data_IF_754429735301
#
_entry.id   IF_754429735301
#
_cell.length_a   1.000
_cell.length_b   1.000
_cell.length_c   1.000
_cell.angle_alpha   90.00
_cell.angle_beta   90.00
_cell.angle_gamma   90.00
#
_symmetry.space_group_name_H-M   'P 1'
#
loop_
_entity.id
_entity.type
_entity.pdbx_description
1 polymer ?
#
# COMPACT_ATOMS: atom_id res chain seq x y z
N UNK A 1 4.55 -15.23 6.77
CA UNK A 1 5.46 -14.44 6.21
C UNK A 1 5.53 -13.11 6.48
N UNK A 2 6.20 -12.73 6.90
CA UNK A 2 5.79 -10.93 6.98
C UNK A 2 5.42 -10.26 5.06
N UNK A 3 4.73 -9.36 5.78
CA UNK A 3 3.75 -7.96 4.01
C UNK A 3 4.50 -6.79 4.47
N UNK A 4 5.16 -6.85 3.16
CA UNK A 4 5.41 -4.89 2.99
C UNK A 4 4.07 -4.70 2.90
N UNK A 5 3.12 -3.44 3.06
CA UNK A 5 2.37 -2.43 2.11
C UNK A 5 2.69 -0.99 2.25
N UNK A 6 2.45 -0.25 0.75
CA UNK A 6 3.07 0.88 0.54
C UNK A 6 1.88 1.48 -0.40
N UNK A 7 1.47 3.10 0.10
CA UNK A 7 0.52 3.37 -1.16
C UNK A 7 0.89 4.70 -1.02
N UNK A 8 1.20 5.46 -1.99
CA UNK A 8 1.18 6.66 -2.24
C UNK A 8 0.38 7.24 -3.60
N UNK A 9 0.12 8.10 -3.47
CA UNK A 9 -1.39 8.43 -4.50
C UNK A 9 -1.10 10.16 -4.89
N UNK A 10 -1.55 10.30 -6.35
CA UNK A 10 -1.82 11.69 -6.67
C UNK A 10 -3.34 12.49 -6.53
N UNK A 11 -3.96 13.50 -6.74
CA UNK A 11 -5.05 14.17 -6.84
C UNK A 11 -5.53 13.24 -8.12
N UNK A 12 -6.51 12.81 -8.34
CA UNK A 12 -6.98 11.99 -9.54
C UNK A 12 -7.53 13.30 -10.27
N UNK A 13 -6.92 12.47 -11.85
CA UNK A 13 -7.21 13.86 -12.99
C UNK A 13 -8.54 13.41 -13.70
N UNK A 14 -8.81 12.19 -14.04
CA UNK A 14 -10.54 11.51 -14.08
C UNK A 14 -11.62 12.12 -13.66
N UNK A 15 -12.49 12.08 -14.90
CA UNK A 15 -13.71 12.59 -14.52
C UNK A 15 -14.75 11.30 -13.38
N UNK A 16 -15.25 11.80 -12.81
CA UNK A 16 -16.05 10.69 -12.10
C UNK A 16 -17.57 10.38 -12.81
N UNK A 17 -17.38 9.02 -13.15
CA UNK A 17 -18.18 8.53 -14.12
C UNK A 17 -19.69 8.68 -13.53
N UNK A 18 -20.87 8.65 -14.05
CA UNK A 18 -22.26 8.94 -13.96
C UNK A 18 -22.74 7.26 -13.58
N UNK A 19 -23.66 6.79 -12.75
CA UNK A 19 -24.18 5.75 -12.41
C UNK A 19 -25.41 5.38 -13.91
N UNK A 20 -25.54 6.34 -14.52
CA UNK A 20 -25.87 6.02 -16.04
C UNK A 20 -24.95 5.23 -16.85
N UNK A 21 -23.99 5.88 -16.93
CA UNK A 21 -22.42 5.11 -17.79
C UNK A 21 -22.17 3.82 -16.91
N UNK A 22 -21.64 3.58 -15.73
CA UNK A 22 -22.07 2.53 -15.16
C UNK A 22 -23.07 1.67 -15.33
N UNK A 23 -24.30 1.65 -15.27
CA UNK A 23 -25.12 0.91 -15.48
C UNK A 23 -25.33 0.32 -16.66
N UNK A 24 -25.02 1.72 -18.08
CA UNK A 24 -24.95 0.91 -19.26
C UNK A 24 -24.34 0.03 -19.80
N UNK A 25 -22.97 0.20 -19.20
CA UNK A 25 -21.76 -0.72 -19.64
C UNK A 25 -22.24 -2.25 -19.04
N UNK A 26 -22.83 -2.34 -17.41
CA UNK A 26 -23.39 -3.44 -17.71
C UNK A 26 -24.59 -3.99 -17.96
N UNK A 27 -25.62 -3.00 -19.00
CA UNK A 27 -26.73 -3.67 -19.35
C UNK A 27 -26.54 -4.15 -20.78
N UNK A 28 -25.17 -3.10 -21.53
CA UNK A 28 -24.43 -3.54 -22.29
C UNK A 28 -24.49 -5.20 -22.35
N UNK A 29 -23.16 -5.25 -21.33
CA UNK A 29 -22.92 -6.81 -21.00
C UNK A 29 -24.33 -7.89 -20.77
N UNK A 30 -25.32 -7.54 -20.17
CA UNK A 30 -26.77 -8.25 -19.90
C UNK A 30 -27.11 -8.49 -21.72
N UNK A 31 -27.16 -7.54 -22.29
CA UNK A 31 -28.00 -7.87 -23.58
C UNK A 31 -26.66 -8.67 -24.30
N UNK A 32 -25.44 -8.66 -24.43
CA UNK A 32 -24.21 -9.93 -25.04
C UNK A 32 -24.59 -11.27 -24.37
N UNK A 33 -25.09 -11.53 -23.25
CA UNK A 33 -25.08 -12.34 -22.43
C UNK A 33 -26.11 -13.41 -23.18
N UNK A 34 -26.79 -12.38 -23.71
CA UNK A 34 -28.44 -13.18 -23.86
C UNK A 34 -28.13 -13.69 -25.52
N UNK A 35 -27.23 -13.09 -26.04
CA UNK A 35 -26.73 -13.35 -27.59
C UNK A 35 -25.98 -15.00 -27.04
N UNK A 36 -25.38 -15.05 -26.11
CA UNK A 36 -24.39 -16.26 -26.12
C UNK A 36 -22.67 -15.66 -26.21
N UNK A 37 -22.65 -14.66 -26.38
CA UNK A 37 -21.21 -14.02 -26.53
C UNK A 37 -20.77 -13.96 -25.41
N UNK A 38 -19.66 -14.63 -24.43
CA UNK A 38 -19.06 -14.44 -23.55
C UNK A 38 -17.76 -13.54 -23.28
N UNK A 39 -17.26 -13.81 -24.82
CA UNK A 39 -16.05 -12.76 -24.61
C UNK A 39 -16.38 -11.04 -25.06
N UNK A 40 -17.41 -10.85 -25.72
CA UNK A 40 -17.71 -9.46 -25.42
C UNK A 40 -18.84 -9.33 -24.89
N UNK A 41 -19.29 -10.27 -23.38
CA UNK A 41 -19.68 -10.20 -22.41
C UNK A 41 -18.50 -9.05 -21.23
N UNK A 42 -17.95 -10.19 -21.22
CA UNK A 42 -16.37 -10.20 -20.76
C UNK A 42 -15.89 -8.81 -20.67
N UNK A 43 -15.83 -8.88 -21.98
CA UNK A 43 -15.11 -6.91 -22.56
C UNK A 43 -15.96 -6.15 -21.55
N UNK A 44 -17.20 -6.15 -21.60
CA UNK A 44 -18.09 -4.99 -21.23
C UNK A 44 -18.24 -5.24 -19.81
N UNK A 45 -17.72 -6.19 -18.67
CA UNK A 45 -18.08 -6.17 -17.74
C UNK A 45 -16.46 -5.80 -17.13
N UNK A 46 -15.35 -6.24 -17.91
CA UNK A 46 -14.25 -5.38 -18.00
C UNK A 46 -13.97 -4.15 -17.75
N UNK A 47 -14.50 -3.62 -18.97
CA UNK A 47 -14.82 -1.81 -18.71
C UNK A 47 -14.98 -1.29 -17.77
N UNK A 48 -16.56 -2.01 -16.84
CA UNK A 48 -16.84 -1.63 -15.83
C UNK A 48 -16.11 -1.31 -14.88
N UNK A 49 -15.24 -2.65 -14.58
CA UNK A 49 -14.56 -2.67 -13.73
C UNK A 49 -13.55 -1.11 -13.66
N UNK A 50 -12.73 -1.55 -14.72
CA UNK A 50 -11.99 -0.33 -15.39
C UNK A 50 -12.75 1.07 -15.04
N UNK A 51 -13.54 1.33 -15.32
CA UNK A 51 -14.38 2.60 -14.85
C UNK A 51 -14.78 3.01 -13.41
N UNK A 52 -14.86 1.54 -12.55
CA UNK A 52 -14.98 1.70 -11.06
C UNK A 52 -13.85 1.53 -10.41
N UNK A 53 -12.14 1.56 -11.12
CA UNK A 53 -11.24 1.61 -10.13
C UNK A 53 -10.92 2.78 -9.32
N UNK A 54 -9.97 3.31 -8.92
CA UNK A 54 -9.33 4.77 -8.62
C UNK A 54 -10.44 5.37 -7.74
N UNK A 55 -10.01 7.06 -7.87
CA UNK A 55 -10.70 7.60 -6.90
C UNK A 55 -11.96 7.89 -7.86
N UNK A 56 -12.24 8.32 -8.76
CA UNK A 56 -13.13 8.59 -9.01
C UNK A 56 -14.14 7.44 -9.26
N UNK A 57 -13.87 6.22 -9.31
CA UNK A 57 -14.61 5.12 -9.42
C UNK A 57 -15.23 4.18 -7.98
N UNK A 58 -14.34 4.90 -7.08
CA UNK A 58 -14.92 5.20 -5.14
C UNK A 58 -15.57 6.63 -5.34
N UNK A 59 -15.56 7.37 -5.62
CA UNK A 59 -16.34 8.61 -5.38
C UNK A 59 -17.85 8.15 -6.31
N UNK A 60 -18.15 7.67 -7.44
CA UNK A 60 -19.30 7.25 -7.83
C UNK A 60 -20.19 6.28 -6.79
N UNK A 61 -19.41 5.36 -6.26
CA UNK A 61 -20.38 4.30 -5.55
C UNK A 61 -20.04 4.73 -4.05
N UNK A 62 -19.72 5.49 -3.46
CA UNK A 62 -19.48 5.88 -2.36
C UNK A 62 -20.83 6.88 -2.22
N UNK A 63 -21.42 6.32 -0.74
CA UNK A 63 -23.00 6.95 -0.31
C UNK A 63 -24.56 6.50 -1.36
N UNK A 64 -23.52 5.83 -2.64
CA UNK A 64 -24.92 5.41 -3.46
C UNK A 64 -25.20 4.16 -3.71
N UNK A 65 -26.08 3.89 -2.74
CA UNK A 65 -26.81 2.72 -2.18
C UNK A 65 -27.72 1.79 -3.21
N UNK A 66 -28.57 2.97 -3.77
CA UNK A 66 -29.09 2.52 -5.08
C UNK A 66 -28.19 1.99 -5.97
N UNK A 67 -27.15 2.47 -6.40
CA UNK A 67 -26.70 1.80 -7.45
C UNK A 67 -25.58 0.77 -7.11
N UNK A 68 -25.18 0.49 -5.91
CA UNK A 68 -24.59 -0.54 -5.51
C UNK A 68 -25.82 -1.72 -5.40
N UNK A 69 -27.32 -1.59 -5.20
CA UNK A 69 -27.97 -2.76 -5.96
C UNK A 69 -28.38 -2.79 -6.85
N UNK A 70 -27.98 -1.79 -8.04
CA UNK A 70 -28.60 -1.89 -8.94
C UNK A 70 -27.40 -2.41 -9.85
N UNK A 71 -26.31 -2.27 -8.93
CA UNK A 71 -24.55 -2.86 -9.94
C UNK A 71 -25.05 -4.20 -9.85
N UNK A 72 -25.13 -4.73 -8.30
CA UNK A 72 -25.33 -6.13 -7.86
C UNK A 72 -26.26 -7.08 -8.48
N UNK A 73 -27.38 -6.89 -8.62
CA UNK A 73 -28.41 -7.48 -9.53
C UNK A 73 -28.76 -7.41 -11.10
N UNK A 74 -27.49 -6.70 -11.79
CA UNK A 74 -27.12 -7.06 -12.77
C UNK A 74 -25.56 -8.08 -12.49
N UNK A 75 -24.55 -7.73 -12.15
CA UNK A 75 -23.91 -8.78 -11.96
C UNK A 75 -24.17 -10.48 -11.31
N UNK A 76 -25.41 -10.89 -10.72
CA UNK A 76 -25.65 -12.09 -10.40
C UNK A 76 -27.05 -12.61 -11.69
N UNK A 77 -27.19 -11.84 -12.49
CA UNK A 77 -27.49 -12.02 -14.05
C UNK A 77 -26.22 -12.68 -14.66
N UNK A 78 -25.11 -11.71 -14.45
CA UNK A 78 -23.84 -12.47 -15.29
C UNK A 78 -23.30 -13.27 -14.96
N UNK A 79 -23.25 -13.89 -13.42
CA UNK A 79 -23.07 -14.92 -13.03
C UNK A 79 -23.98 -16.30 -13.28
N UNK A 80 -24.88 -15.79 -13.46
CA UNK A 80 -26.18 -17.15 -13.54
C UNK A 80 -25.40 -17.70 -15.13
N UNK A 81 -25.27 -16.43 -16.04
CA UNK A 81 -24.85 -16.26 -17.45
C UNK A 81 -23.61 -17.20 -17.63
N UNK A 82 -22.61 -17.33 -16.94
CA UNK A 82 -21.20 -17.32 -16.83
C UNK A 82 -21.06 -19.13 -16.17
N UNK A 83 -22.17 -19.54 -15.49
CA UNK A 83 -22.41 -20.59 -15.16
C UNK A 83 -22.98 -21.82 -16.06
N UNK A 84 -23.82 -21.20 -16.74
CA UNK A 84 -24.68 -21.87 -17.81
C UNK A 84 -23.71 -21.86 -19.16
N UNK A 85 -22.41 -21.16 -19.51
CA UNK A 85 -21.46 -20.89 -20.33
C UNK A 85 -20.63 -22.29 -19.86
N UNK A 86 -20.39 -22.21 -18.89
CA UNK A 86 -19.35 -23.57 -18.48
C UNK A 86 -19.79 -24.69 -18.32
N UNK A 87 -20.73 -25.28 -18.11
CA UNK A 87 -22.00 -26.26 -18.04
C UNK A 87 -21.50 -26.66 -19.25
N UNK A 88 -22.03 -25.72 -20.28
CA UNK A 88 -22.11 -26.40 -21.82
C UNK A 88 -20.80 -26.19 -22.38
N UNK A 89 -19.73 -25.83 -21.82
CA UNK A 89 -18.27 -25.86 -22.71
C UNK A 89 -17.71 -27.15 -21.81
N UNK A 90 -18.13 -27.62 -20.29
CA UNK A 90 -17.61 -29.26 -20.19
C UNK A 90 -18.64 -29.67 -20.70
N UNK A 91 -19.60 -29.87 -20.97
CA UNK A 91 -20.16 -30.86 -21.93
C UNK A 91 -20.37 -30.91 -23.27
N UNK A 92 -19.58 -30.20 -23.63
CA UNK A 92 -18.84 -29.86 -25.32
C UNK A 92 -18.28 -31.38 -25.68
N UNK A 93 -18.29 -32.07 -26.17
CA UNK A 93 -17.73 -33.29 -26.95
C UNK A 93 -17.28 -33.10 -27.86
N UNK A 94 -16.84 -31.84 -28.50
CA UNK A 94 -16.85 -31.89 -29.89
C UNK A 94 -15.57 -30.37 -30.77
N UNK A 95 -15.83 -29.94 -29.13
CA UNK A 95 -14.67 -28.77 -29.35
C UNK A 95 -13.23 -29.27 -29.85
N UNK A 96 -12.05 -28.71 -30.22
CA UNK A 96 -10.98 -28.45 -30.27
C UNK A 96 -10.05 -28.16 -28.84
N UNK A 97 -9.09 -28.89 -28.62
CA UNK A 97 -8.44 -28.20 -27.35
C UNK A 97 -8.26 -26.78 -27.09
N UNK A 98 -7.86 -26.05 -28.26
CA UNK A 98 -7.67 -24.63 -28.71
C UNK A 98 -8.49 -23.65 -28.69
N UNK A 99 -9.79 -24.49 -28.78
CA UNK A 99 -11.21 -23.75 -28.92
C UNK A 99 -11.77 -24.07 -27.28
N UNK A 100 -11.63 -24.89 -26.45
CA UNK A 100 -11.54 -24.96 -25.33
C UNK A 100 -10.83 -23.84 -24.54
N UNK A 101 -9.49 -23.89 -24.66
CA UNK A 101 -8.67 -23.07 -23.98
C UNK A 101 -8.98 -21.42 -24.08
N UNK A 102 -9.31 -21.24 -25.34
CA UNK A 102 -10.07 -20.03 -25.23
C UNK A 102 -11.05 -19.55 -24.63
N UNK A 103 -11.98 -20.44 -25.08
CA UNK A 103 -13.38 -19.89 -24.26
C UNK A 103 -13.26 -20.12 -22.86
N UNK A 104 -12.60 -21.11 -22.30
CA UNK A 104 -11.98 -21.01 -21.00
C UNK A 104 -11.46 -19.73 -20.18
N UNK A 105 -11.19 -18.97 -21.09
CA UNK A 105 -10.13 -17.88 -21.03
C UNK A 105 -11.13 -16.85 -21.08
N UNK A 106 -11.72 -16.46 -22.22
CA UNK A 106 -12.76 -16.25 -22.26
C UNK A 106 -13.97 -15.67 -20.87
N UNK A 107 -14.45 -17.01 -20.36
CA UNK A 107 -14.84 -17.31 -19.01
C UNK A 107 -14.53 -17.00 -17.91
N UNK A 108 -13.11 -17.30 -17.76
CA UNK A 108 -12.45 -16.67 -16.88
C UNK A 108 -12.37 -15.15 -16.46
N UNK A 109 -12.13 -14.44 -17.59
CA UNK A 109 -11.95 -12.98 -17.58
C UNK A 109 -13.47 -12.65 -17.34
N UNK A 110 -14.25 -13.21 -17.54
CA UNK A 110 -16.15 -12.86 -17.19
C UNK A 110 -15.99 -12.97 -15.77
N UNK A 111 -15.63 -13.91 -14.90
CA UNK A 111 -15.87 -14.12 -13.48
C UNK A 111 -14.85 -13.50 -12.93
N UNK A 112 -13.53 -13.19 -13.29
CA UNK A 112 -12.71 -12.15 -12.77
C UNK A 112 -13.51 -10.65 -12.54
N UNK A 113 -14.04 -10.21 -13.94
CA UNK A 113 -14.35 -8.79 -14.15
C UNK A 113 -15.78 -8.63 -12.90
N UNK A 114 -16.67 -9.88 -13.07
CA UNK A 114 -17.54 -10.08 -11.74
C UNK A 114 -17.36 -9.94 -10.51
N UNK A 115 -16.34 -10.41 -10.38
CA UNK A 115 -15.85 -10.90 -8.52
C UNK A 115 -15.37 -9.49 -8.26
N UNK A 116 -14.50 -8.93 -9.03
CA UNK A 116 -13.62 -7.64 -8.70
C UNK A 116 -14.81 -6.32 -8.56
N UNK A 117 -15.82 -6.46 -9.69
CA UNK A 117 -16.40 -5.16 -9.32
C UNK A 117 -17.30 -5.45 -7.97
N UNK A 118 -17.85 -7.13 -7.79
CA UNK A 118 -18.51 -7.06 -6.22
C UNK A 118 -17.77 -7.27 -5.11
N UNK A 119 -16.44 -8.02 -5.20
CA UNK A 119 -15.44 -8.07 -4.33
C UNK A 119 -14.36 -7.00 -4.02
N UNK A 120 -14.16 -6.28 -4.64
CA UNK A 120 -13.17 -5.20 -4.70
C UNK A 120 -13.99 -3.83 -4.76
N UNK A 121 -14.49 -3.31 -5.83
CA UNK A 121 -14.97 -2.16 -6.40
C UNK A 121 -16.24 -2.03 -4.98
N UNK A 122 -17.35 -2.75 -4.85
CA UNK A 122 -18.37 -2.41 -4.07
C UNK A 122 -17.89 -2.28 -2.20
N UNK A 123 -16.96 -3.60 -2.17
CA UNK A 123 -16.82 -3.99 -0.75
C UNK A 123 -16.04 -2.60 -0.40
N UNK A 124 -14.95 -1.93 -1.42
CA UNK A 124 -14.32 -1.15 -0.53
C UNK A 124 -14.60 0.07 -0.48
N UNK A 125 -16.14 0.31 -1.45
CA UNK A 125 -16.66 1.43 -1.60
C UNK A 125 -17.06 1.76 -0.02
N UNK A 126 -17.88 0.54 0.61
CA UNK A 126 -18.46 0.38 1.79
C UNK A 126 -17.19 0.66 2.90
N UNK A 127 -16.43 0.12 2.77
CA UNK A 127 -15.45 0.11 4.03
C UNK A 127 -14.81 1.26 4.18
N UNK A 128 -14.14 2.27 2.69
CA UNK A 128 -14.10 3.35 2.99
C UNK A 128 -15.05 4.26 3.55
N UNK A 129 -16.43 3.83 3.02
CA UNK A 129 -17.55 4.82 4.10
C UNK A 129 -17.54 4.54 5.31
N UNK A 130 -17.32 3.13 5.75
CA UNK A 130 -17.61 3.25 7.17
C UNK A 130 -16.20 3.58 7.87
N UNK A 131 -14.83 3.98 7.53
CA UNK A 131 -13.74 4.63 7.67
C UNK A 131 -14.18 6.24 8.06
N UNK A 132 -14.50 6.86 6.51
CA UNK A 132 -14.65 8.21 6.27
C UNK A 132 -15.89 8.90 7.00
N UNK A 133 -17.05 8.52 7.12
CA UNK A 133 -18.35 8.73 7.60
C UNK A 133 -19.43 9.24 6.57
N UNK A 134 -20.67 9.55 6.57
CA UNK A 134 -21.61 10.73 6.34
C UNK A 134 -20.67 11.97 5.86
N UNK A 135 -20.65 12.25 4.21
CA UNK A 135 -20.24 13.89 4.39
C UNK A 135 -19.05 14.09 4.63
N UNK A 136 -18.35 12.84 4.75
CA UNK A 136 -16.79 13.52 4.19
C UNK A 136 -16.11 13.56 3.17
N UNK A 137 -15.12 14.73 3.03
CA UNK A 137 -14.70 15.42 2.17
C UNK A 137 -13.60 14.57 1.04
N UNK A 138 -13.87 15.27 0.00
CA UNK A 138 -12.90 14.58 -0.90
C UNK A 138 -11.36 13.37 -0.29
N UNK A 139 -10.34 15.11 0.18
CA UNK A 139 -9.45 14.71 0.84
C UNK A 139 -9.63 13.44 1.72
N UNK A 140 -10.37 13.42 2.94
CA UNK A 140 -10.87 12.75 3.65
C UNK A 140 -11.65 11.17 2.90
N UNK A 141 -11.90 11.46 1.79
CA UNK A 141 -12.45 9.87 1.08
C UNK A 141 -11.17 9.17 0.58
N UNK A 142 -10.27 10.11 -0.28
CA UNK A 142 -9.12 9.42 -1.07
C UNK A 142 -8.49 9.09 0.18
N UNK A 143 -7.66 10.17 1.38
CA UNK A 143 -6.54 8.97 2.32
C UNK A 143 -7.43 7.83 3.17
N UNK A 144 -8.93 8.07 3.23
CA UNK A 144 -9.53 6.64 3.57
C UNK A 144 -9.08 5.50 2.75
N UNK A 145 -9.44 5.85 1.55
CA UNK A 145 -9.20 4.57 0.71
C UNK A 145 -8.09 4.35 0.42
N UNK A 146 -6.74 4.93 0.66
CA UNK A 146 -5.53 4.88 0.85
C UNK A 146 -5.26 3.97 1.66
N UNK A 147 -5.78 4.44 3.48
CA UNK A 147 -5.55 3.28 4.14
C UNK A 147 -6.43 1.94 3.68
N UNK A 148 -7.51 2.31 3.39
CA UNK A 148 -8.62 0.84 3.26
C UNK A 148 -7.76 -0.39 1.97
N UNK A 149 -6.45 0.29 1.10
CA UNK A 149 -5.93 -0.56 0.10
C UNK A 149 -5.23 -1.55 1.29
N UNK A 150 -4.84 -0.11 1.65
CA UNK A 150 -3.26 -0.86 2.97
C UNK A 150 -3.59 -1.78 3.72
N UNK A 151 -5.09 -1.66 4.29
CA UNK A 151 -5.18 -2.86 5.06
C UNK A 151 -5.95 -4.11 4.06
N UNK A 152 -6.12 -3.82 2.96
CA UNK A 152 -6.85 -4.92 2.41
C UNK A 152 -5.92 -6.04 1.95
N UNK A 153 -4.82 -5.10 1.55
CA UNK A 153 -3.60 -6.35 1.06
C UNK A 153 -3.25 -6.65 1.99
N UNK A 154 -3.20 -6.21 3.56
CA UNK A 154 -2.63 -6.93 4.54
C UNK A 154 -3.37 -7.72 5.02
N UNK A 155 -4.68 -8.09 4.79
CA UNK A 155 -5.90 -8.74 5.16
C UNK A 155 -5.82 -10.20 4.39
N UNK A 156 -5.08 -9.95 2.98
CA UNK A 156 -4.23 -11.10 2.13
C UNK A 156 -2.94 -11.62 2.31
N UNK A 157 -1.97 -10.68 3.08
CA UNK A 157 -0.63 -10.58 2.95
C UNK A 157 -0.63 -11.54 4.60
N UNK A 158 -1.83 -11.42 5.68
CA UNK A 158 -1.49 -12.11 6.54
C UNK A 158 -2.28 -13.44 6.73
N UNK A 159 -1.47 -14.40 7.00
CA UNK A 159 -1.39 -15.88 6.89
C UNK A 159 -1.46 -17.01 7.83
N UNK A 160 -1.56 -16.18 9.19
CA UNK A 160 -1.57 -16.95 10.86
C UNK A 160 -2.20 -15.93 11.58
N UNK A 161 -2.38 -14.44 11.83
CA UNK A 161 -3.35 -13.57 13.24
C UNK A 161 -2.42 -14.03 14.31
N UNK A 162 -1.64 -14.24 14.25
CA UNK A 162 -0.43 -13.79 15.69
C UNK A 162 0.74 -13.35 14.99
N UNK A 163 1.52 -12.49 16.48
CA UNK A 163 2.30 -11.59 15.91
C UNK A 163 2.44 -10.73 16.30
N UNK A 164 2.75 -9.81 15.32
CA UNK A 164 2.33 -8.26 15.35
C UNK A 164 2.02 -7.46 13.70
N UNK A 165 1.36 -6.47 13.59
CA UNK A 165 1.28 -5.39 12.71
C UNK A 165 1.31 -3.88 13.11
N UNK A 166 1.77 -3.06 12.16
CA UNK A 166 1.40 -1.86 12.02
C UNK A 166 0.68 -1.49 10.28
N UNK A 167 -0.08 -0.41 10.72
CA UNK A 167 -0.03 0.58 9.69
C UNK A 167 0.02 1.85 9.93
N UNK A 168 1.39 2.62 9.23
CA UNK A 168 1.69 4.11 9.17
C UNK A 168 0.97 5.11 8.28
N UNK A 169 0.59 6.38 9.01
CA UNK A 169 0.12 7.07 7.44
C UNK A 169 1.03 8.51 8.12
N UNK A 170 1.59 9.16 6.88
CA UNK A 170 2.06 10.37 6.52
C UNK A 170 0.66 11.54 6.19
N UNK A 171 0.61 12.54 7.29
CA UNK A 171 -0.56 13.51 6.76
C UNK A 171 0.17 14.75 6.26
N UNK A 172 -0.36 15.31 5.04
CA UNK A 172 0.11 16.94 4.92
C UNK A 172 -0.92 17.69 4.49
N UNK A 173 -0.19 18.72 3.96
CA UNK A 173 -1.46 19.92 3.34
C UNK A 173 -3.05 20.19 3.87
N UNK A 174 -3.54 19.61 5.19
CA UNK A 174 -4.33 19.89 6.02
C UNK A 174 -3.68 21.45 6.44
N UNK A 175 -2.91 22.59 6.51
CA UNK A 175 -3.22 23.58 6.79
C UNK A 175 -3.41 23.63 8.28
N UNK A 176 -3.01 22.61 9.22
CA UNK A 176 -3.40 23.23 11.03
C UNK A 176 -2.37 22.91 11.50
N UNK A 177 -2.11 23.63 12.72
CA UNK A 177 -0.71 23.85 13.90
C UNK A 177 -1.16 23.15 15.05
N UNK A 178 -0.33 22.55 15.63
CA UNK A 178 -0.06 21.82 16.81
C UNK A 178 -1.49 22.62 17.66
N UNK A 179 -0.86 23.55 17.79
CA UNK A 179 -1.55 25.08 18.43
C UNK A 179 -2.95 25.07 18.43
N UNK A 180 -3.88 25.14 17.23
CA UNK A 180 -5.11 24.95 16.95
C UNK A 180 -5.88 24.45 18.07
N UNK A 181 -6.69 25.30 18.33
CA UNK A 181 -7.56 24.92 19.64
C UNK A 181 -8.67 23.67 19.66
N UNK A 182 -8.99 23.01 18.05
CA UNK A 182 -9.38 21.68 17.73
C UNK A 182 -8.21 20.24 18.10
N UNK A 183 -7.02 20.98 17.51
CA UNK A 183 -5.69 19.80 17.65
C UNK A 183 -5.31 19.60 18.99
N UNK A 184 -5.15 20.80 19.54
CA UNK A 184 -4.31 20.91 20.94
C UNK A 184 -5.26 19.88 22.32
N UNK A 185 -6.20 19.46 22.10
CA UNK A 185 -6.57 18.72 22.91
C UNK A 185 -6.40 16.94 22.60
N UNK A 186 -6.74 17.00 21.02
CA UNK A 186 -6.45 15.54 20.54
C UNK A 186 -5.54 15.20 20.53
N UNK A 187 -4.54 15.81 20.74
CA UNK A 187 -2.59 15.20 20.45
C UNK A 187 -2.19 15.05 21.54
N UNK A 188 -3.18 15.51 23.27
CA UNK A 188 -2.21 15.12 24.53
C UNK A 188 -2.48 13.79 24.49
N UNK A 189 -1.19 13.47 25.47
CA UNK A 189 -0.30 12.39 25.71
C UNK A 189 0.23 11.19 24.34
N UNK A 190 0.04 12.25 23.20
CA UNK A 190 0.25 10.79 22.05
C UNK A 190 1.71 11.50 21.65
N UNK A 191 2.78 12.61 21.58
CA UNK A 191 4.01 13.18 21.22
C UNK A 191 4.92 12.17 21.89
N UNK A 192 4.84 12.39 23.06
CA UNK A 192 5.78 11.86 24.35
C UNK A 192 5.88 10.03 24.43
N UNK A 193 5.41 9.55 23.14
CA UNK A 193 5.82 7.88 23.33
C UNK A 193 7.39 7.40 22.66
N UNK A 194 8.57 7.36 23.75
CA UNK A 194 9.89 7.12 22.81
C UNK A 194 9.52 5.32 22.57
N UNK A 195 8.25 4.63 22.39
CA UNK A 195 8.47 3.15 22.22
C UNK A 195 7.89 3.32 21.10
N UNK A 196 6.86 4.55 20.40
CA UNK A 196 5.71 4.81 19.26
C UNK A 196 5.08 3.39 18.72
N UNK A 197 4.37 3.19 20.13
CA UNK A 197 3.17 2.50 20.00
C UNK A 197 1.69 2.81 19.56
N UNK A 198 0.61 2.09 19.64
CA UNK A 198 -0.55 2.27 18.73
C UNK A 198 -1.00 3.84 19.24
N UNK A 199 -1.43 4.68 18.07
CA UNK A 199 -1.96 5.65 18.30
C UNK A 199 -0.73 7.14 19.02
N UNK A 200 0.48 6.44 18.87
CA UNK A 200 1.43 7.84 18.96
C UNK A 200 1.02 8.61 17.81
N UNK A 201 1.68 9.67 17.87
CA UNK A 201 1.50 11.27 16.64
C UNK A 201 2.90 11.63 16.56
N UNK A 202 3.37 11.85 15.85
CA UNK A 202 4.82 12.91 15.75
C UNK A 202 4.81 14.17 14.46
N UNK A 203 4.46 15.34 15.42
CA UNK A 203 3.99 16.26 14.37
C UNK A 203 4.78 16.44 13.46
N UNK A 204 5.32 17.39 12.19
CA UNK A 204 6.07 17.52 11.65
C UNK A 204 6.35 18.95 12.06
N UNK A 205 7.96 19.74 10.93
CA UNK A 205 7.82 20.88 11.09
C UNK A 205 7.09 21.22 9.84
N UNK A 206 6.59 22.65 10.17
CA UNK A 206 5.89 23.57 8.75
C UNK A 206 6.30 23.07 7.82
N UNK A 207 5.21 22.57 7.05
CA UNK A 207 5.15 22.30 5.43
C UNK A 207 5.70 20.68 5.62
N UNK A 208 6.13 20.27 6.67
CA UNK A 208 6.24 18.77 6.77
C UNK A 208 5.33 17.92 7.26
N UNK A 209 4.67 16.08 6.89
CA UNK A 209 3.92 15.87 7.29
C UNK A 209 3.76 14.99 8.59
N UNK A 210 2.43 15.50 9.08
CA UNK A 210 2.44 14.67 10.53
C UNK A 210 2.57 13.35 10.20
N UNK A 211 3.26 11.94 10.93
CA UNK A 211 3.30 10.96 11.08
C UNK A 211 2.22 10.23 12.58
N UNK A 212 1.34 9.36 11.88
CA UNK A 212 0.13 8.60 13.18
C UNK A 212 0.36 7.39 12.58
N UNK A 213 0.56 6.54 13.61
CA UNK A 213 0.87 4.99 13.81
C UNK A 213 -0.41 4.05 14.64
N UNK A 214 -0.94 3.10 13.71
CA UNK A 214 -1.72 2.19 14.29
C UNK A 214 -0.74 1.13 14.66
N UNK A 215 -0.82 0.24 15.74
CA UNK A 215 -0.40 -1.22 16.18
C UNK A 215 -1.01 -1.98 16.36
N UNK A 216 -0.75 -3.27 16.36
CA UNK A 216 -1.51 -4.27 17.39
C UNK A 216 -0.14 -5.33 17.24
N UNK A 217 -0.26 -5.80 18.86
CA UNK A 217 0.67 -7.14 18.69
C UNK A 217 -0.44 -8.32 19.64
N UNK A 218 -0.51 -9.48 19.01
CA UNK A 218 -0.37 -10.55 19.78
C UNK A 218 0.36 -11.70 19.71
N UNK A 219 0.76 -12.56 20.94
CA UNK A 219 1.27 -13.25 20.61
C UNK A 219 0.87 -14.79 20.33
N UNK A 220 -0.51 -14.62 20.08
CA UNK A 220 -1.58 -15.83 20.29
C UNK A 220 -3.12 -14.73 19.83
N UNK A 221 -3.46 -15.32 18.55
CA UNK A 221 -4.83 -14.50 18.00
C UNK A 221 -5.31 -15.17 17.10
N UNK A 222 -6.47 -15.02 16.23
CA UNK A 222 -6.82 -15.67 15.19
C UNK A 222 -6.56 -14.33 14.06
N UNK A 223 -6.57 -15.17 12.71
CA UNK A 223 -6.43 -14.10 11.52
C UNK A 223 -7.68 -12.81 11.20
N UNK A 224 -6.56 -11.89 11.10
CA UNK A 224 -7.29 -10.81 11.16
C UNK A 224 -7.61 -9.75 12.41
N UNK A 225 -6.99 -10.72 13.39
CA UNK A 225 -7.51 -9.79 14.90
C UNK A 225 -6.80 -8.39 14.86
N UNK A 226 -5.30 -8.67 14.50
CA UNK A 226 -4.60 -7.41 14.77
C UNK A 226 -4.79 -6.27 13.50
N UNK A 227 -5.40 -6.58 12.17
CA UNK A 227 -6.00 -5.79 11.04
C UNK A 227 -7.27 -5.41 11.94
N UNK A 228 -7.95 -5.90 12.00
CA UNK A 228 -9.32 -5.19 12.96
C UNK A 228 -9.31 -4.49 13.80
N UNK A 229 -8.17 -4.60 14.98
CA UNK A 229 -7.84 -4.06 15.85
C UNK A 229 -7.05 -2.09 15.48
N UNK A 230 -6.43 -2.71 14.25
CA UNK A 230 -5.51 -1.71 14.00
C UNK A 230 -6.58 -0.47 13.24
N UNK A 231 -7.89 -1.18 12.39
CA UNK A 231 -8.99 -0.57 11.57
C UNK A 231 -9.34 -0.16 12.49
N UNK A 232 -9.87 -0.42 13.95
CA UNK A 232 -11.03 0.11 15.13
C UNK A 232 -9.64 1.40 15.96
N UNK A 233 -8.55 1.31 15.92
CA UNK A 233 -8.18 2.58 16.31
C UNK A 233 -8.09 3.82 15.18
N UNK A 234 -8.13 3.35 13.82
CA UNK A 234 -8.12 4.30 12.94
C UNK A 234 -9.65 4.92 12.90
N UNK A 235 -10.73 4.42 13.17
CA UNK A 235 -12.17 4.70 12.93
C UNK A 235 -12.30 5.67 14.34
N UNK A 236 -11.78 5.24 15.46
CA UNK A 236 -11.76 6.30 16.69
C UNK A 236 -10.78 7.17 16.89
N UNK A 237 -9.60 7.47 15.82
CA UNK A 237 -8.97 8.72 15.71
C UNK A 237 -9.56 10.07 15.31
N UNK A 238 -10.20 10.44 16.12
CA UNK A 238 -10.85 11.84 15.92
C UNK A 238 -9.66 13.13 15.30
N UNK A 239 -8.48 12.88 15.75
CA UNK A 239 -7.36 13.79 15.37
C UNK A 239 -7.15 13.41 13.76
N UNK A 240 -7.20 12.28 13.58
CA UNK A 240 -6.58 11.78 12.09
C UNK A 240 -7.68 12.16 11.31
N UNK A 241 -8.70 12.08 11.61
CA UNK A 241 -10.12 12.26 11.08
C UNK A 241 -9.84 14.18 10.94
N UNK A 242 -9.99 14.74 11.72
CA UNK A 242 -10.21 16.42 12.13
C UNK A 242 -8.97 16.60 10.90
N UNK A 243 -7.74 16.44 10.75
CA UNK A 243 -6.85 16.59 9.48
C UNK A 243 -6.82 16.10 8.41
N UNK A 244 -7.31 15.09 8.08
CA UNK A 244 -7.54 14.14 6.54
C UNK A 244 -9.04 15.30 5.85
N UNK A 245 -10.03 15.42 6.86
CA UNK A 245 -10.77 16.01 6.19
C UNK A 245 -11.18 17.27 5.56
N UNK A 246 -9.58 18.26 5.99
CA UNK A 246 -9.45 19.76 5.68
C UNK A 246 -8.82 19.87 4.60
N UNK A 247 -9.56 20.68 3.11
CA UNK A 247 -9.39 20.70 2.05
C UNK A 247 -7.35 20.67 1.54
N UNK A 248 -7.25 19.98 0.54
CA UNK A 248 -6.15 19.73 0.18
C UNK A 248 -4.93 18.81 1.10
N UNK A 249 -5.71 18.17 2.14
CA UNK A 249 -4.87 17.25 2.81
C UNK A 249 -4.71 15.47 2.18
N UNK A 250 -3.77 15.39 2.09
CA UNK A 250 -2.89 14.30 1.47
C UNK A 250 -2.52 13.44 2.65
N UNK A 251 -2.11 11.72 1.80
CA UNK A 251 -2.13 10.89 2.65
C UNK A 251 -1.04 10.02 1.77
N UNK A 252 0.19 9.21 2.70
CA UNK A 252 0.99 7.88 2.35
C UNK A 252 0.33 7.51 3.58
N UNK A 253 0.91 5.81 3.15
CA UNK A 253 0.57 4.79 4.06
C UNK A 253 1.61 3.78 3.82
N UNK A 254 2.39 3.20 4.81
CA UNK A 254 3.21 2.54 5.64
C UNK A 254 3.05 1.36 5.76
N UNK A 255 2.12 0.18 5.55
CA UNK A 255 1.78 -1.45 6.52
C UNK A 255 2.95 -2.31 6.32
N UNK A 256 2.85 -3.23 7.41
CA UNK A 256 3.51 -4.59 7.90
C UNK A 256 2.51 -5.20 8.45
N UNK A 257 3.10 -6.31 8.13
CA UNK A 257 2.87 -7.48 8.91
C UNK A 257 3.84 -8.29 9.39
N UNK A 258 4.45 -8.41 10.47
CA UNK A 258 5.75 -8.82 11.07
C UNK A 258 5.35 -9.97 11.54
N UNK A 259 6.73 -11.09 11.15
CA UNK A 259 6.88 -12.16 11.85
C UNK A 259 8.02 -11.84 12.51
N UNK A 260 8.31 -12.47 13.96
CA UNK A 260 9.63 -11.85 14.28
C UNK A 260 9.86 -12.80 14.50
N UNK A 261 11.50 -12.41 13.70
CA UNK A 261 12.97 -12.98 13.96
C UNK A 261 13.64 -12.69 15.18
N UNK A 262 13.90 -11.31 14.86
CA UNK A 262 14.84 -10.41 15.56
C UNK A 262 13.98 -9.63 16.43
N UNK A 263 13.60 -9.91 18.36
CA UNK A 263 12.95 -8.92 18.46
C UNK A 263 11.87 -9.14 19.47
N UNK A 264 11.33 -9.18 20.27
CA UNK A 264 9.74 -10.32 20.46
C UNK A 264 9.25 -9.72 20.16
N UNK A 265 8.01 -10.50 20.36
CA UNK A 265 6.33 -9.56 19.50
C UNK A 265 5.37 -8.96 20.55
N UNK A 266 5.80 -7.59 20.15
CA UNK A 266 5.53 -6.27 20.86
C UNK A 266 5.52 -4.91 19.99
N UNK A 267 4.43 -4.56 20.46
CA UNK A 267 4.19 -2.81 19.63
C UNK A 267 5.53 -2.36 19.35
N UNK A 268 6.61 -2.13 20.48
CA UNK A 268 7.45 -0.97 20.36
C UNK A 268 8.69 -2.01 19.01
N UNK A 269 8.02 -3.34 18.62
CA UNK A 269 8.89 -3.93 17.77
C UNK A 269 8.23 -4.29 16.33
N UNK A 270 6.98 -3.87 16.61
CA UNK A 270 6.07 -4.09 15.25
C UNK A 270 6.12 -2.43 14.10
N UNK A 271 6.67 -2.93 13.25
CA UNK A 271 7.09 -2.28 11.99
C UNK A 271 5.35 -1.88 11.76
N UNK A 272 5.84 -0.02 10.47
CA UNK A 272 6.44 0.40 10.88
C UNK A 272 7.31 0.77 12.04
N UNK A 273 8.73 1.20 11.95
CA UNK A 273 9.35 2.24 13.63
C UNK A 273 10.06 2.84 12.78
N UNK A 274 10.10 4.56 13.85
CA UNK A 274 10.56 5.82 13.37
C UNK A 274 12.33 5.67 13.09
N UNK A 275 12.62 7.05 13.24
CA UNK A 275 14.09 7.29 13.14
C UNK A 275 14.19 7.51 14.21
N UNK A 276 13.65 7.73 15.62
CA UNK A 276 13.78 8.60 16.87
C UNK A 276 14.92 7.81 17.53
N UNK A 277 15.71 8.43 18.49
CA UNK A 277 16.45 8.35 19.28
C UNK A 277 16.25 8.84 20.98
N UNK A 278 16.77 7.64 21.56
CA UNK A 278 16.27 8.90 23.09
C UNK A 278 17.98 9.66 23.48
N UNK A 279 17.49 10.66 24.25
CA UNK A 279 18.56 11.83 24.27
C UNK A 279 19.06 12.74 22.96
N UNK A 280 18.35 12.21 21.84
CA UNK A 280 18.43 12.90 20.52
C UNK A 280 17.82 14.40 20.91
N UNK A 281 18.35 15.23 20.20
CA UNK A 281 18.03 16.96 20.40
C UNK A 281 17.20 17.20 18.80
N UNK A 282 16.42 17.58 18.98
CA UNK A 282 15.17 18.57 18.14
C UNK A 282 16.03 18.60 16.52
N UNK A 283 15.72 18.14 15.67
CA UNK A 283 16.54 19.01 14.38
C UNK A 283 16.76 17.68 13.42
N UNK A 284 17.03 16.44 13.90
CA UNK A 284 16.73 15.09 12.91
C UNK A 284 15.15 14.74 11.64
N UNK A 285 16.09 14.62 10.81
CA UNK A 285 14.91 14.47 9.82
C UNK A 285 13.58 13.27 10.37
N UNK A 286 12.61 13.24 10.68
CA UNK A 286 11.53 12.23 10.92
C UNK A 286 11.33 10.95 9.48
N UNK A 287 11.81 10.04 10.21
CA UNK A 287 11.53 8.73 8.83
C UNK A 287 10.85 7.74 9.93
N UNK A 288 10.19 6.53 8.92
CA UNK A 288 9.90 5.19 9.40
C UNK A 288 9.95 4.36 8.24
N UNK A 289 10.28 3.07 8.56
CA UNK A 289 10.60 2.16 7.83
C UNK A 289 10.12 0.90 8.21
N UNK A 290 9.73 0.02 7.20
CA UNK A 290 9.41 -1.47 7.08
C UNK A 290 10.35 -2.10 6.72
N UNK A 291 10.49 -3.45 7.66
CA UNK A 291 11.24 -4.20 6.87
C UNK A 291 10.79 -6.01 6.89
N UNK A 292 11.08 -6.62 5.88
CA UNK A 292 11.09 -8.09 5.59
C UNK A 292 12.36 -8.86 5.53
N UNK A 293 12.91 -9.74 6.55
CA UNK A 293 13.96 -10.83 5.80
C UNK A 293 14.79 -9.86 7.74
N UNK A 294 16.56 -10.16 7.50
CA UNK A 294 17.64 -9.87 8.57
C UNK A 294 18.35 -8.47 8.11
N UNK A 295 18.71 -7.65 9.13
CA UNK A 295 19.93 -7.17 8.97
C UNK A 295 20.45 -7.82 9.74
N UNK A 296 21.28 -8.69 9.50
CA UNK A 296 22.48 -9.13 9.84
C UNK A 296 23.61 -8.40 10.76
N UNK A 297 23.80 -7.28 10.20
CA UNK A 297 24.99 -6.80 11.20
C UNK A 297 24.68 -5.59 11.43
N UNK A 298 23.03 -5.87 11.97
CA UNK A 298 22.14 -4.55 13.19
C UNK A 298 22.76 -3.98 14.10
N UNK A 299 23.40 -4.90 14.78
CA UNK A 299 24.45 -4.90 16.29
C UNK A 299 25.26 -4.37 15.75
N UNK A 300 25.87 -4.12 14.81
CA UNK A 300 27.56 -3.65 14.50
C UNK A 300 27.22 -2.17 14.13
N UNK A 301 26.31 -1.80 13.11
CA UNK A 301 26.14 -0.75 13.01
C UNK A 301 25.32 -0.06 13.78
N UNK A 302 24.43 -0.11 15.39
CA UNK A 302 23.89 0.31 16.05
C UNK A 302 25.05 1.27 16.88
N UNK A 303 26.38 0.04 16.82
CA UNK A 303 27.34 0.57 17.60
C UNK A 303 28.62 1.56 17.20
N UNK A 304 28.78 1.19 15.66
CA UNK A 304 29.35 2.12 14.72
C UNK A 304 28.87 3.58 14.96
N UNK A 305 27.67 3.31 14.57
CA UNK A 305 27.00 5.22 14.69
C UNK A 305 26.66 5.50 15.75
N UNK A 306 26.93 4.95 17.21
CA UNK A 306 26.54 4.89 18.26
C UNK A 306 24.87 5.39 18.24
N UNK A 307 24.35 4.53 18.12
CA UNK A 307 22.87 4.58 18.08
C UNK A 307 21.87 4.78 19.60
N UNK A 308 21.44 5.35 19.45
CA UNK A 308 20.41 5.46 21.47
C UNK A 308 19.29 5.25 21.11
N UNK A 309 19.14 3.88 21.25
CA UNK A 309 17.83 2.67 20.96
C UNK A 309 17.13 2.77 22.24
N UNK A 310 15.84 2.85 22.89
CA UNK A 310 14.51 2.62 23.48
C UNK A 310 14.73 0.88 23.93
N UNK A 311 15.32 0.54 25.01
CA UNK A 311 15.53 -0.89 25.76
C UNK A 311 14.76 -2.20 24.59
N UNK A 312 12.93 -1.20 24.99
CA UNK A 312 12.52 -2.16 24.68
C UNK A 312 11.81 -2.47 22.95
N UNK A 313 12.70 -1.52 21.95
CA UNK A 313 12.87 -1.63 21.10
C UNK A 313 14.29 -2.22 20.54
N UNK A 314 13.71 -3.59 20.18
CA UNK A 314 14.67 -4.71 19.78
C UNK A 314 15.09 -5.57 18.08
N UNK A 315 14.09 -4.65 17.49
CA UNK A 315 14.24 -5.45 16.08
C UNK A 315 15.56 -4.58 15.52
N UNK A 316 15.87 -5.31 14.62
CA UNK A 316 16.89 -5.27 14.10
C UNK A 316 16.72 -3.75 12.50
N UNK A 317 15.11 -3.78 12.77
CA UNK A 317 14.91 -2.80 11.29
C UNK A 317 14.81 -1.18 11.72
N UNK A 318 15.21 -1.43 13.32
CA UNK A 318 14.99 0.20 13.84
C UNK A 318 16.41 1.18 13.27
N UNK A 319 17.61 0.09 13.10
CA UNK A 319 19.03 0.76 12.61
C UNK A 319 18.58 1.85 11.32
N UNK A 320 17.39 1.42 10.17
CA UNK A 320 17.05 1.89 8.75
C UNK A 320 16.92 3.20 9.02
N UNK A 321 15.33 3.55 9.71
CA UNK A 321 15.17 4.89 9.79
C UNK A 321 15.80 6.10 10.64
N UNK A 322 16.63 5.43 11.22
CA UNK A 322 17.88 6.20 12.29
C UNK A 322 19.27 6.40 11.52
N UNK A 323 19.63 5.73 10.73
CA UNK A 323 20.74 6.09 10.22
C UNK A 323 20.47 6.70 8.67
N UNK A 324 19.21 6.75 8.27
CA UNK A 324 19.14 7.31 7.23
C UNK A 324 18.92 8.59 7.83
N UNK A 325 17.97 9.08 9.02
CA UNK A 325 17.85 10.20 9.45
C UNK A 325 18.87 11.17 9.87
N UNK A 326 19.84 10.43 10.40
CA UNK A 326 21.07 11.24 10.20
C UNK A 326 22.02 11.41 9.31
N UNK A 327 22.37 11.03 7.99
CA UNK A 327 22.73 10.79 6.82
C UNK A 327 21.89 11.94 6.11
N UNK A 328 20.79 11.95 5.96
CA UNK A 328 20.21 13.53 5.82
C UNK A 328 20.40 14.39 6.40
N UNK A 329 20.31 14.38 8.08
CA UNK A 329 20.84 15.56 8.39
C UNK A 329 22.45 16.02 8.30
N UNK A 330 23.18 14.92 7.93
CA UNK A 330 24.52 15.75 7.41
C UNK A 330 24.31 16.02 5.97
N UNK A 331 23.59 16.73 5.68
CA UNK A 331 23.20 17.30 4.35
C UNK A 331 23.42 16.51 2.87
N UNK A 332 23.16 15.17 3.39
CA UNK A 332 22.50 13.87 2.05
C UNK A 332 21.43 13.80 1.21
N UNK A 333 21.31 13.73 -0.01
CA UNK A 333 19.71 13.75 0.05
C UNK A 333 18.97 12.86 0.28
N UNK A 334 17.60 12.67 0.39
CA UNK A 334 16.91 11.69 0.54
C UNK A 334 17.73 10.21 0.29
N UNK A 335 17.40 10.16 -1.16
CA UNK A 335 17.91 8.69 -1.73
C UNK A 335 19.21 8.34 -1.91
N UNK A 336 19.98 9.29 -1.59
CA UNK A 336 21.93 9.06 -1.09
C UNK A 336 21.53 8.80 -0.08
N UNK A 337 21.30 9.00 1.13
CA UNK A 337 20.89 9.22 2.33
C UNK A 337 20.56 7.33 2.42
N UNK A 338 18.92 7.18 1.62
CA UNK A 338 19.18 5.63 1.98
C UNK A 338 19.83 5.12 1.00
N UNK A 339 19.83 4.93 0.12
CA UNK A 339 21.34 4.42 -1.30
C UNK A 339 22.16 3.81 -0.15
N UNK A 340 23.31 4.56 0.62
CA UNK A 340 24.19 4.60 1.15
C UNK A 340 23.86 3.70 2.41
N UNK A 341 22.69 3.96 2.98
CA UNK A 341 22.56 3.37 4.69
C UNK A 341 22.06 2.11 4.21
N UNK A 342 21.35 1.31 3.26
CA UNK A 342 20.99 0.21 3.22
C UNK A 342 22.06 -0.71 2.14
N UNK A 343 22.63 0.09 1.49
CA UNK A 343 24.37 -0.56 1.19
C UNK A 343 25.24 -1.33 2.59
N UNK A 344 25.42 -0.70 3.03
CA UNK A 344 26.09 -1.29 4.40
C UNK A 344 25.23 -2.93 4.83
N UNK A 345 24.04 -2.92 4.60
CA UNK A 345 23.34 -4.11 5.37
C UNK A 345 23.74 -5.62 4.99
N UNK A 346 23.96 -6.32 5.92
CA UNK A 346 24.03 -7.71 5.72
C UNK A 346 22.95 -8.50 5.72
N UNK A 347 22.59 -9.36 5.13
CA UNK A 347 21.26 -10.49 4.74
C UNK A 347 20.72 -10.20 3.70
N UNK A 348 19.79 -10.64 3.60
CA UNK A 348 18.13 -10.53 2.65
C UNK A 348 17.17 -9.72 3.05
N UNK A 349 17.34 -8.25 2.94
CA UNK A 349 16.56 -7.73 3.10
C UNK A 349 15.45 -7.21 1.94
N UNK A 350 14.12 -6.84 2.45
CA UNK A 350 13.33 -6.55 1.65
C UNK A 350 12.89 -4.70 2.21
N UNK A 351 12.76 -3.80 2.19
CA UNK A 351 13.10 -2.69 3.10
C UNK A 351 12.05 -1.23 2.28
N UNK A 352 10.85 -0.65 3.12
CA UNK A 352 10.52 -0.04 2.46
C UNK A 352 10.64 1.47 3.23
N UNK A 353 10.46 2.82 3.09
CA UNK A 353 11.01 4.07 4.34
C UNK A 353 9.77 5.27 3.59
N UNK A 354 9.33 5.86 4.25
CA UNK A 354 8.85 6.87 4.48
C UNK A 354 9.59 8.18 5.02
N UNK A 355 9.56 9.26 4.60
CA UNK A 355 10.50 10.55 5.23
C UNK A 355 9.06 11.53 5.73
N UNK A 356 8.55 12.57 6.48
CA UNK A 356 7.85 13.78 6.94
C UNK A 356 8.59 15.09 5.76
N UNK A 357 9.67 15.05 5.33
CA UNK A 357 9.91 15.96 4.72
C UNK A 357 9.51 15.76 2.97
N UNK A 358 9.18 14.56 2.60
CA UNK A 358 8.91 13.80 1.50
C UNK A 358 7.69 12.90 1.25
N UNK A 359 6.91 13.17 2.06
CA UNK A 359 5.90 12.43 2.46
C UNK A 359 5.04 11.89 1.06
N UNK A 360 5.11 12.73 -0.03
CA UNK A 360 4.79 11.97 -1.42
C UNK A 360 5.66 11.07 -2.14
N UNK A 361 7.24 10.73 -1.49
CA UNK A 361 8.19 10.06 -2.11
C UNK A 361 8.36 8.58 -1.20
N UNK A 362 8.36 7.59 -1.38
CA UNK A 362 8.59 6.12 -0.46
C UNK A 362 9.63 5.98 -1.60
N UNK A 363 10.53 4.92 -0.43
CA UNK A 363 11.89 4.75 -1.05
C UNK A 363 11.76 3.02 -0.71
N UNK A 364 12.28 2.43 -1.80
CA UNK A 364 12.12 0.78 -1.72
C UNK A 364 14.05 0.50 -1.74
N UNK A 365 14.04 -0.48 -1.14
CA UNK A 365 15.64 -1.46 -1.10
C UNK A 365 15.24 -3.04 -1.37
N UNK A 366 15.91 -3.89 -2.22
CA UNK A 366 15.96 -5.32 -1.85
C UNK A 366 17.20 -5.59 -2.07
N UNK A 367 17.34 -6.97 -1.18
CA UNK A 367 18.83 -7.48 -1.36
C UNK A 367 18.31 -8.78 -1.43
N UNK A 368 19.47 -9.59 -1.84
CA UNK A 368 19.35 -11.31 -1.47
C UNK A 368 17.71 -12.04 -2.49
N UNK A 369 18.07 -13.04 -2.00
CA UNK A 369 16.36 -13.69 -3.51
C UNK A 369 15.33 -13.83 -2.14
N UNK A 370 15.74 -14.37 -0.81
CA UNK A 370 14.88 -14.76 0.43
C UNK A 370 13.98 -13.92 0.57
N UNK A 371 13.87 -12.38 -0.14
CA UNK A 371 11.89 -11.37 -0.19
C UNK A 371 11.98 -11.14 -1.39
N UNK A 372 10.92 -10.07 -1.56
CA UNK A 372 10.26 -10.07 -2.81
C UNK A 372 9.93 -8.08 -2.17
N UNK A 373 9.73 -7.65 -3.38
CA UNK A 373 9.36 -6.00 -3.37
C UNK A 373 8.61 -6.16 -4.98
N UNK A 374 7.35 -5.95 -4.92
CA UNK A 374 6.22 -5.06 -6.52
C UNK A 374 5.89 -3.71 -6.70
N UNK A 375 5.99 -3.26 -7.27
CA UNK A 375 5.91 -1.99 -7.44
C UNK A 375 4.51 -1.73 -8.26
N UNK A 376 3.06 -1.74 -7.84
CA UNK A 376 1.66 -2.10 -8.49
C UNK A 376 1.44 -0.55 -9.37
N UNK A 377 1.48 -0.49 -10.36
CA UNK A 377 1.09 0.32 -11.35
C UNK A 377 -0.60 0.72 -11.69
N UNK A 378 -1.34 1.58 -10.55
CA UNK A 378 -2.57 1.56 -10.66
C UNK A 378 -2.67 2.92 -11.08
N UNK A 379 -4.22 3.12 -10.90
CA UNK A 379 -4.48 4.23 -11.88
C UNK A 379 -4.19 5.50 -10.33
N UNK A 380 -3.62 7.00 -10.77
CA UNK A 380 -3.28 7.96 -9.77
C UNK A 380 -2.16 7.37 -8.62
N UNK A 381 -1.92 6.04 -8.77
CA UNK A 381 -1.77 5.22 -7.60
C UNK A 381 -0.08 4.08 -7.09
N UNK A 382 0.48 4.45 -6.61
CA UNK A 382 1.76 3.31 -6.51
C UNK A 382 1.25 2.25 -5.03
N UNK A 383 1.34 1.27 -5.70
CA UNK A 383 0.80 0.22 -4.61
C UNK A 383 2.26 -1.00 -4.37
N UNK A 384 2.84 -0.35 -3.46
CA UNK A 384 4.05 -1.57 -3.00
C UNK A 384 3.35 -2.46 -2.56
N UNK A 385 4.10 -3.99 -3.12
CA UNK A 385 3.25 -5.25 -2.11
C UNK A 385 4.90 -6.00 -1.74
N UNK A 386 5.29 -6.17 -0.58
CA UNK A 386 6.33 -7.73 -0.79
C UNK A 386 5.87 -9.22 -1.89
N UNK A 387 4.68 -9.13 -1.78
CA UNK A 387 4.05 -9.89 -2.68
C UNK A 387 3.39 -9.71 -3.79
N UNK A 388 2.80 -10.51 -5.08
CA UNK A 388 1.84 -9.84 -5.92
C UNK A 388 0.23 -9.59 -5.60
N UNK A 389 0.03 -10.68 -4.71
CA UNK A 389 -1.48 -10.86 -3.78
C UNK A 389 -1.96 -9.43 -3.58
N UNK A 390 -0.53 -9.00 -2.53
CA UNK A 390 -1.30 -7.31 -2.20
C UNK A 390 -1.82 -6.22 -3.37
N UNK A 391 -1.55 -6.75 -4.49
CA UNK A 391 -1.77 -5.81 -5.93
C UNK A 391 -3.54 -5.73 -6.16
N UNK A 392 -3.38 -7.44 -6.19
CA UNK A 392 -4.53 -7.86 -6.81
C UNK A 392 -5.94 -6.89 -7.07
N UNK A 393 -6.23 -6.48 -6.05
CA UNK A 393 -7.19 -5.75 -6.12
C UNK A 393 -7.19 -4.39 -6.68
N UNK A 394 -6.38 -3.33 -7.41
CA UNK A 394 -5.97 -2.61 -7.99
C UNK A 394 -5.41 -2.71 -8.95
N UNK A 395 -4.07 -3.72 -9.44
CA UNK A 395 -3.19 -3.54 -10.39
C UNK A 395 -3.06 -4.76 -10.99
N UNK A 396 -2.64 -5.49 -11.77
CA UNK A 396 -1.79 -6.86 -12.51
C UNK A 396 -1.12 -6.22 -12.78
N UNK A 397 -0.37 -4.77 -13.04
CA UNK A 397 0.67 -4.02 -13.97
C UNK A 397 1.62 -3.73 -12.98
N UNK A 398 3.07 -4.22 -12.93
CA UNK A 398 3.75 -4.06 -11.23
C UNK A 398 5.49 -4.50 -11.98
N UNK A 399 5.77 -3.33 -11.73
CA UNK A 399 7.56 -3.82 -11.66
C UNK A 399 7.93 -4.70 -10.70
N UNK A 400 8.68 -5.76 -11.27
CA UNK A 400 9.17 -6.34 -10.12
C UNK A 400 10.58 -5.91 -9.36
N UNK A 401 10.95 -5.89 -8.45
CA UNK A 401 12.14 -5.71 -7.98
C UNK A 401 13.25 -6.82 -7.84
N UNK A 402 14.69 -7.06 -8.47
CA UNK A 402 15.35 -8.42 -7.95
C UNK A 402 16.47 -7.74 -7.14
N UNK A 403 16.74 -8.19 -6.08
CA UNK A 403 17.56 -8.19 -4.99
C UNK A 403 18.88 -9.05 -5.37
N UNK A 404 18.98 -9.49 -6.16
CA UNK A 404 20.34 -10.61 -6.89
C UNK A 404 21.11 -9.81 -8.45
N UNK A 405 20.25 -9.50 -8.54
CA UNK A 405 21.04 -8.57 -10.22
C UNK A 405 21.65 -7.76 -10.21
N UNK A 406 22.52 -7.49 -10.85
CA UNK A 406 23.98 -7.16 -11.31
C UNK A 406 23.83 -6.34 -12.21
N UNK A 407 23.78 -4.68 -11.65
CA UNK A 407 23.40 -3.47 -12.91
C UNK A 407 24.99 -4.03 -14.18
N UNK A 408 26.28 -4.43 -13.23
CA UNK A 408 27.36 -4.93 -13.85
C UNK A 408 27.89 -6.20 -13.57
N UNK A 409 27.68 -7.02 -14.06
CA UNK A 409 28.10 -8.51 -14.30
C UNK A 409 29.79 -8.86 -13.42
N UNK A 410 30.22 -7.65 -13.76
CA UNK A 410 32.01 -7.65 -13.43
C UNK A 410 32.13 -6.88 -11.90
N UNK A 411 31.14 -6.09 -11.57
CA UNK A 411 31.33 -5.28 -10.64
C UNK A 411 30.05 -5.88 -9.52
N UNK A 412 30.73 -6.79 -7.89
CA UNK A 412 29.58 -7.77 -7.24
C UNK A 412 29.10 -6.18 -6.33
N UNK A 413 29.65 -4.73 -6.45
CA UNK A 413 29.00 -3.97 -5.67
C UNK A 413 28.03 -3.09 -6.23
N UNK A 414 26.98 -3.79 -7.30
CA UNK A 414 26.08 -3.13 -7.82
C UNK A 414 24.80 -4.32 -7.58
N UNK A 415 25.13 -5.31 -6.79
CA UNK A 415 24.07 -6.36 -6.25
C UNK A 415 22.61 -5.23 -5.56
N UNK A 416 21.71 -5.60 -5.80
CA UNK A 416 20.77 -5.27 -5.27
C UNK A 416 20.23 -4.03 -5.90
N UNK A 417 18.99 -3.87 -5.64
CA UNK A 417 17.93 -2.82 -6.33
C UNK A 417 17.68 -1.56 -5.16
N UNK A 418 17.70 -0.04 -5.67
CA UNK A 418 16.87 0.90 -4.90
C UNK A 418 15.77 1.57 -5.64
N UNK A 419 14.64 1.82 -5.41
CA UNK A 419 13.25 2.44 -5.74
C UNK A 419 13.04 3.82 -5.65
N UNK A 420 13.10 4.86 -6.05
CA UNK A 420 12.43 5.92 -5.14
C UNK A 420 11.30 6.55 -6.10
N UNK A 421 10.18 6.39 -5.40
CA UNK A 421 8.89 6.51 -5.80
C UNK A 421 8.35 7.82 -5.62
N UNK A 422 7.96 8.92 -6.94
CA UNK A 422 7.65 10.12 -6.50
C UNK A 422 6.11 10.14 -7.01
N UNK A 423 5.38 10.34 -5.50
CA UNK A 423 4.30 10.75 -5.29
C UNK A 423 3.43 11.58 -6.52
N UNK A 424 3.81 12.43 -6.66
CA UNK A 424 2.91 13.38 -7.96
C UNK A 424 2.73 12.45 -9.57
N UNK A 425 4.15 11.82 -9.64
CA UNK A 425 3.47 10.78 -11.16
C UNK A 425 2.89 9.83 -10.34
N UNK A 426 2.22 9.42 -9.46
CA UNK A 426 1.90 8.03 -9.30
C UNK A 426 1.01 7.27 -10.16
N UNK A 427 1.11 5.90 -10.06
CA UNK A 427 0.74 5.30 -10.94
C UNK A 427 1.44 5.01 -12.51
N UNK A 428 2.03 5.91 -12.65
CA UNK A 428 3.11 5.72 -14.19
C UNK A 428 4.40 4.94 -13.76
N UNK A 429 5.26 4.51 -14.99
CA UNK A 429 6.66 4.24 -14.64
C UNK A 429 7.16 5.67 -14.34
N UNK A 430 7.15 6.58 -15.12
CA UNK A 430 7.49 7.95 -15.17
C UNK A 430 8.11 8.44 -14.09
N UNK A 431 7.35 7.98 -12.77
CA UNK A 431 7.57 9.12 -11.27
C UNK A 431 8.32 7.30 -10.30
N UNK A 432 8.76 6.40 -11.10
CA UNK A 432 10.06 5.30 -10.82
C UNK A 432 11.34 5.27 -11.18
N UNK A 433 11.93 5.70 -10.50
CA UNK A 433 13.27 5.44 -10.81
C UNK A 433 14.15 4.76 -9.85
N UNK A 434 14.96 3.64 -10.44
CA UNK A 434 15.65 2.49 -9.91
C UNK A 434 16.92 2.80 -10.34
N UNK A 435 17.72 2.27 -9.16
CA UNK A 435 19.50 2.42 -9.41
C UNK A 435 19.73 1.11 -8.39
N UNK A 436 20.89 0.47 -8.93
CA UNK A 436 22.00 -0.34 -8.11
C UNK A 436 22.65 0.20 -7.02
N UNK A 437 22.93 -0.76 -5.94
CA UNK A 437 23.14 -0.38 -4.68
C UNK A 437 24.35 0.95 -4.91
N UNK A 438 25.02 0.57 -5.58
CA UNK A 438 26.39 1.51 -5.99
C UNK A 438 26.07 2.88 -6.70
N UNK A 439 24.90 2.85 -7.12
CA UNK A 439 24.59 4.59 -7.62
C UNK A 439 23.89 4.22 -9.15
N UNK A 440 24.48 3.12 -10.03
CA UNK A 440 24.06 2.91 -11.10
C UNK A 440 22.83 2.99 -11.60
N UNK A 441 22.48 3.68 -12.30
CA UNK A 441 20.77 3.67 -12.69
C UNK A 441 20.32 2.38 -13.71
N UNK A 442 19.17 2.16 -13.43
CA UNK A 442 18.68 1.19 -14.28
C UNK A 442 17.26 1.26 -14.77
N UNK A 443 17.48 1.46 -15.96
CA UNK A 443 16.53 1.87 -17.03
C UNK A 443 15.09 0.80 -16.71
N UNK A 444 13.92 1.88 -16.50
CA UNK A 444 12.65 0.70 -16.36
C UNK A 444 11.81 1.53 -17.67
N UNK A 445 11.12 0.76 -18.24
CA UNK A 445 10.15 1.17 -19.53
C UNK A 445 9.42 0.30 -19.74
N UNK A 446 8.75 0.24 -20.38
CA UNK A 446 7.05 -0.98 -20.80
C UNK A 446 7.61 -2.80 -20.37
N UNK A 447 8.87 -2.74 -21.08
CA UNK A 447 9.10 -3.96 -21.05
C UNK A 447 9.47 -4.69 -19.67
N UNK A 448 9.65 -3.62 -18.78
CA UNK A 448 9.92 -4.14 -17.14
C UNK A 448 8.72 -4.29 -16.79
N UNK A 449 7.27 -4.01 -16.72
CA UNK A 449 6.10 -4.41 -16.58
C UNK A 449 5.68 -5.27 -17.22
N UNK A 450 5.07 -6.07 -15.60
CA UNK A 450 4.82 -7.97 -15.87
C UNK A 450 2.96 -7.33 -15.72
N UNK A 451 2.70 -7.98 -16.97
CA UNK A 451 1.16 -7.72 -17.02
C UNK A 451 0.48 -8.61 -16.65
#
# INVERSE_FOLDING_TARGET
MCGIIGVVSRPSGRAVPTSAEVLAGLDDAIRTSRDGDVALTANHVGRVDLLLRGDAGLEVLMDNRRLALDITSRLDELDAFAQRSEAELEAASSLSVAEVERRSLDLARLKDANWAIRNDRLRNAVAVFDLAGTGATDSARNAYFSIQQAFAALDRMEVRGRDSAGVHVMVWGHGLEATDSRVAPLLVGRQDDALFTSRSVRVGAPGCAWSFVYKAAAEIGELGDNTRAMRSAVVADDLLRLLVSQHGARVSVLGHTRWASVGIISEPNAHPVNSEELESTFGTPYLVAALNGDVDNHADIKVRNGLRIADPITTDAKVIPTVVARRRASGESLGEAFRNTVREFDGSVAIATASAESASTMLLALRGSGQGLCVGLAEDRYIVASEPYGLVEETIRYVRMDGEALADVNNPATRGQVVVLDGELAGTLDGCSMMAYDGSVIALDEASVTV
#
